data_IF_283129374882
#
_entry.id   IF_283129374882
#
_cell.length_a   1.000
_cell.length_b   1.000
_cell.length_c   1.000
_cell.angle_alpha   90.00
_cell.angle_beta   90.00
_cell.angle_gamma   90.00
#
_symmetry.space_group_name_H-M   'P 1'
#
loop_
_entity.id
_entity.type
_entity.pdbx_description
1 polymer ?
#
# COMPACT_ATOMS: atom_id res chain seq x y z
N UNK A 1 20.96 -8.53 23.40
CA UNK A 1 20.37 -7.10 23.80
C UNK A 1 19.51 -7.59 24.31
N UNK A 2 19.05 -6.28 25.42
CA UNK A 2 18.08 -6.75 26.96
C UNK A 2 16.93 -6.09 26.44
N UNK A 3 15.67 -6.79 26.67
CA UNK A 3 14.47 -5.89 26.47
C UNK A 3 13.64 -5.49 27.57
N UNK A 4 14.89 -5.31 28.27
CA UNK A 4 13.97 -5.32 30.20
C UNK A 4 14.19 -3.44 30.46
N UNK A 5 14.68 -2.55 30.12
CA UNK A 5 14.41 -1.23 30.10
C UNK A 5 13.48 -0.58 29.57
N UNK A 6 12.63 -0.97 29.13
CA UNK A 6 11.13 -0.14 28.33
C UNK A 6 10.50 -0.03 29.44
N UNK A 7 9.39 0.72 29.16
CA UNK A 7 8.45 1.11 30.12
C UNK A 7 6.91 0.31 30.08
N UNK A 8 6.21 0.63 30.95
CA UNK A 8 4.63 -0.70 31.57
C UNK A 8 3.60 -0.88 30.18
N UNK A 9 3.73 0.21 28.92
CA UNK A 9 2.54 0.14 28.40
C UNK A 9 2.62 -0.84 27.46
N UNK A 10 1.17 -1.47 27.39
CA UNK A 10 0.85 -2.43 26.62
C UNK A 10 0.32 -2.36 25.10
N UNK A 11 -0.23 -3.55 24.64
CA UNK A 11 -0.74 -3.27 22.91
C UNK A 11 -2.07 -2.13 23.15
N UNK A 12 -2.23 -1.40 22.55
CA UNK A 12 -3.70 -0.24 22.93
C UNK A 12 -3.34 1.00 23.52
N UNK A 13 -1.99 1.22 24.35
CA UNK A 13 -1.98 2.26 25.01
C UNK A 13 -1.21 3.19 24.16
N UNK A 14 -2.15 4.52 24.65
CA UNK A 14 -1.09 5.63 24.37
C UNK A 14 0.12 5.86 24.50
N UNK A 15 1.64 6.34 23.10
CA UNK A 15 2.51 6.32 23.94
C UNK A 15 3.16 7.39 23.15
N UNK A 16 4.18 8.26 23.30
CA UNK A 16 4.95 9.13 23.06
C UNK A 16 6.29 8.75 22.06
N UNK A 17 6.58 7.77 23.22
CA UNK A 17 8.14 7.34 22.57
C UNK A 17 7.93 5.95 22.57
N UNK A 18 8.51 4.88 21.68
CA UNK A 18 8.57 3.35 21.42
C UNK A 18 9.64 2.88 22.83
N UNK A 19 9.80 3.69 23.79
CA UNK A 19 10.53 3.24 24.81
C UNK A 19 9.47 3.05 26.12
N UNK A 20 8.40 3.00 25.68
CA UNK A 20 7.15 3.30 26.87
C UNK A 20 6.78 1.79 26.38
N UNK A 21 6.72 1.15 25.55
CA UNK A 21 6.26 0.24 24.92
C UNK A 21 6.57 -1.05 25.93
N UNK A 22 6.32 -1.95 26.82
CA UNK A 22 7.05 -2.86 27.73
C UNK A 22 6.67 -3.87 27.06
N UNK A 23 6.74 -4.54 25.98
CA UNK A 23 6.17 -5.48 25.27
C UNK A 23 8.45 -6.11 24.21
N UNK A 24 8.18 -7.20 24.15
CA UNK A 24 9.81 -6.93 23.20
C UNK A 24 9.16 -7.08 21.41
N UNK A 25 10.08 -5.92 21.32
CA UNK A 25 9.72 -6.05 19.35
C UNK A 25 8.42 -4.89 19.24
N UNK A 26 8.24 -4.08 20.51
CA UNK A 26 7.23 -3.17 20.56
C UNK A 26 7.77 -2.15 19.61
N UNK A 27 6.60 -0.69 19.35
CA UNK A 27 7.14 0.08 18.55
C UNK A 27 5.87 1.45 18.98
N UNK A 28 5.67 2.67 19.06
CA UNK A 28 4.81 3.86 18.95
C UNK A 28 4.52 4.02 17.70
N UNK A 29 3.46 3.67 17.37
CA UNK A 29 2.77 3.65 15.53
C UNK A 29 2.15 5.18 15.55
N UNK A 30 2.87 6.17 15.05
CA UNK A 30 2.39 7.58 14.98
C UNK A 30 1.16 7.89 14.22
N UNK A 31 0.24 6.81 13.70
CA UNK A 31 -0.47 6.83 12.61
C UNK A 31 -1.93 6.13 12.97
N UNK A 32 -2.09 6.02 14.00
CA UNK A 32 -3.14 5.32 14.06
C UNK A 32 -4.41 5.69 14.63
N UNK A 33 -4.97 6.41 13.41
CA UNK A 33 -6.64 6.91 13.32
C UNK A 33 -6.76 7.80 14.26
N UNK A 34 -6.39 8.50 15.05
CA UNK A 34 -6.62 9.05 16.07
C UNK A 34 -5.35 9.78 17.30
N UNK A 35 -4.98 8.77 17.20
CA UNK A 35 -3.57 8.96 18.50
C UNK A 35 -2.44 8.44 18.10
N UNK A 36 -1.37 8.31 18.96
CA UNK A 36 -0.23 7.30 18.86
C UNK A 36 -0.33 6.32 20.02
N UNK A 37 -0.02 4.86 19.12
CA UNK A 37 -0.42 3.81 20.15
C UNK A 37 0.47 2.42 19.97
N UNK A 38 0.86 1.89 21.07
CA UNK A 38 2.23 1.02 21.07
C UNK A 38 1.53 -0.17 20.03
N UNK A 39 2.10 -0.61 19.43
CA UNK A 39 2.51 -1.96 18.33
C UNK A 39 2.73 -3.09 18.13
N UNK A 40 3.05 -4.00 18.01
CA UNK A 40 3.40 -5.31 17.90
C UNK A 40 4.41 -4.89 16.92
N UNK A 41 5.65 -5.28 16.78
CA UNK A 41 6.22 -4.98 15.20
C UNK A 41 6.34 -7.02 14.59
N UNK A 42 4.85 -6.97 14.35
CA UNK A 42 4.66 -8.22 13.60
C UNK A 42 5.34 -8.42 12.08
N UNK A 43 5.20 -6.97 11.44
CA UNK A 43 6.17 -6.54 10.26
C UNK A 43 6.06 -5.00 10.23
N UNK A 44 7.26 -4.56 10.36
CA UNK A 44 8.02 -3.38 10.30
C UNK A 44 8.04 -3.06 9.11
N UNK A 45 6.93 -2.65 8.82
CA UNK A 45 7.13 -2.05 6.92
C UNK A 45 7.68 -0.73 7.08
N UNK A 46 8.78 0.02 6.80
CA UNK A 46 9.21 1.04 6.91
C UNK A 46 7.85 2.17 6.62
N UNK A 47 7.73 3.26 7.31
CA UNK A 47 6.89 4.41 7.12
C UNK A 47 7.57 5.17 5.52
N UNK A 48 6.93 4.88 4.77
CA UNK A 48 6.48 5.10 3.54
C UNK A 48 6.19 6.86 3.80
N UNK A 49 7.15 7.62 3.93
CA UNK A 49 7.22 9.09 3.84
C UNK A 49 7.19 9.71 2.67
N UNK A 50 5.96 9.18 1.71
CA UNK A 50 5.47 9.21 0.59
C UNK A 50 4.05 9.72 0.63
N UNK A 51 3.35 11.22 0.81
CA UNK A 51 2.16 11.69 0.50
C UNK A 51 1.76 10.72 -0.45
N UNK A 52 0.46 10.54 -0.24
CA UNK A 52 -0.39 9.42 -0.55
C UNK A 52 -1.36 10.28 -1.99
N UNK A 53 0.12 10.69 -2.54
CA UNK A 53 -0.86 10.67 -3.75
C UNK A 53 -1.74 9.95 -4.55
N UNK A 54 -2.67 10.15 -5.40
CA UNK A 54 -3.15 9.36 -5.91
C UNK A 54 -2.46 8.42 -7.17
N UNK A 55 -1.61 7.79 -6.73
CA UNK A 55 -0.85 6.81 -7.88
C UNK A 55 -2.12 6.43 -8.83
N UNK A 56 -2.98 7.33 -9.98
CA UNK A 56 -3.64 6.36 -10.79
C UNK A 56 -2.59 5.71 -11.66
N UNK A 57 -2.49 4.74 -11.01
CA UNK A 57 -1.94 3.19 -11.95
C UNK A 57 -2.58 3.04 -12.76
N UNK A 58 -2.45 3.49 -14.20
CA UNK A 58 -2.76 2.92 -15.04
C UNK A 58 -2.05 1.48 -15.61
N UNK A 59 -2.34 0.44 -14.87
CA UNK A 59 -1.60 -0.97 -15.67
C UNK A 59 -1.30 -0.38 -16.75
N UNK A 60 -0.07 -1.45 -17.04
CA UNK A 60 0.12 -1.48 -18.56
C UNK A 60 -0.46 -2.15 -19.38
N UNK A 61 -1.20 -3.43 -18.57
CA UNK A 61 -1.76 -4.51 -19.07
C UNK A 61 -3.27 -3.58 -19.87
N UNK A 62 -3.87 -3.06 -19.12
CA UNK A 62 -4.86 -1.93 -19.16
C UNK A 62 -5.06 -1.25 -20.74
N UNK A 63 -3.82 -0.46 -20.84
CA UNK A 63 -3.48 0.14 -21.97
C UNK A 63 -3.59 -0.79 -23.28
N UNK A 64 -2.74 -2.34 -22.83
CA UNK A 64 -2.35 -2.55 -24.00
C UNK A 64 -3.66 -3.86 -24.56
N UNK A 65 -4.73 -3.83 -23.63
CA UNK A 65 -6.35 -4.46 -23.60
C UNK A 65 -7.14 -3.30 -24.50
N UNK A 66 -6.68 -1.99 -24.55
CA UNK A 66 -7.67 -0.63 -25.35
C UNK A 66 -7.10 -1.22 -26.42
N UNK A 67 -5.58 -0.83 -26.86
CA UNK A 67 -5.15 -1.52 -28.46
C UNK A 67 -5.54 -2.40 -29.07
N UNK A 68 -5.20 -3.60 -28.26
CA UNK A 68 -6.09 -4.49 -29.13
C UNK A 68 -7.03 -4.68 -29.72
N UNK A 69 -8.37 -4.25 -29.00
CA UNK A 69 -9.60 -4.41 -29.41
C UNK A 69 -9.94 -3.07 -30.73
N UNK A 70 -9.49 -1.96 -30.20
CA UNK A 70 -9.37 -1.33 -31.49
C UNK A 70 -8.53 -1.76 -32.78
N UNK A 71 -7.49 -2.04 -32.49
CA UNK A 71 -6.93 -3.09 -34.00
C UNK A 71 -7.44 -4.21 -34.25
N UNK A 72 -8.41 -4.83 -33.61
CA UNK A 72 -9.24 -6.16 -34.08
C UNK A 72 -10.42 -5.99 -34.69
N UNK A 73 -10.76 -4.59 -34.03
CA UNK A 73 -12.11 -4.07 -34.60
C UNK A 73 -11.80 -3.14 -35.93
N UNK A 74 -10.69 -2.65 -36.56
CA UNK A 74 -10.16 -2.19 -37.87
C UNK A 74 -9.82 -3.03 -38.76
N UNK A 75 -9.28 -4.42 -38.01
CA UNK A 75 -8.93 -5.57 -39.38
C UNK A 75 -10.30 -6.02 -39.82
N UNK A 76 -11.44 -6.08 -38.92
CA UNK A 76 -12.60 -6.68 -39.09
C UNK A 76 -13.16 -5.78 -39.99
N UNK A 77 -13.20 -4.33 -39.86
CA UNK A 77 -14.13 -3.81 -40.60
C UNK A 77 -13.18 -3.61 -42.14
N UNK A 78 -11.92 -3.60 -42.09
CA UNK A 78 -11.41 -3.67 -43.67
C UNK A 78 -11.46 -4.91 -44.09
N UNK A 79 -11.58 -6.00 -43.44
CA UNK A 79 -11.42 -7.67 -43.57
C UNK A 79 -13.27 -7.27 -44.47
N UNK A 80 -14.56 -7.40 -43.85
CA UNK A 80 -15.95 -6.81 -44.15
C UNK A 80 -15.79 -6.26 -45.48
N UNK A 81 -15.24 -5.14 -45.25
CA UNK A 81 -15.52 -3.79 -46.58
C UNK A 81 -14.85 -4.61 -47.51
N UNK A 82 -13.56 -5.36 -47.73
CA UNK A 82 -13.14 -6.36 -48.84
C UNK A 82 -14.05 -7.15 -49.70
N UNK A 83 -14.41 -8.18 -48.44
CA UNK A 83 -16.01 -9.10 -48.77
C UNK A 83 -17.20 -8.57 -49.33
N UNK A 84 -17.66 -7.14 -48.93
CA UNK A 84 -19.03 -6.58 -49.31
C UNK A 84 -19.03 -5.95 -50.42
N UNK A 85 -17.65 -5.87 -51.76
CA UNK A 85 -17.27 -5.43 -52.66
C UNK A 85 -18.17 -6.26 -54.09
#
# INVERSE_FOLDING_TARGET
MNASTRGSKKFGDKCESTTECGFAGSFCDPKKHTYDECAPCGVCRAPINKPIEPEKYIDPAMIGVLVAMAVMFIIICVVLRLFSK
#
